data_IF_909260769223
#
_entry.id   IF_909260769223
#
_cell.length_a   1.000
_cell.length_b   1.000
_cell.length_c   1.000
_cell.angle_alpha   90.00
_cell.angle_beta   90.00
_cell.angle_gamma   90.00
#
_symmetry.space_group_name_H-M   'P 1'
#
loop_
_entity.id
_entity.type
_entity.pdbx_description
1 polymer ?
#
# COMPACT_ATOMS: atom_id res chain seq x y z
N UNK A 1 -12.64 -26.18 17.22
CA UNK A 1 -11.64 -26.35 15.95
C UNK A 1 -13.05 -26.45 14.90
N UNK A 2 -14.08 -26.62 14.71
CA UNK A 2 -15.06 -26.89 13.51
C UNK A 2 -15.67 -25.56 13.08
N UNK A 3 -15.39 -24.24 13.84
CA UNK A 3 -15.73 -23.03 13.43
C UNK A 3 -15.22 -22.56 12.11
N UNK A 4 -13.10 -22.14 12.41
CA UNK A 4 -12.48 -21.93 11.56
C UNK A 4 -12.90 -22.20 10.17
N UNK A 5 -13.74 -23.20 9.66
CA UNK A 5 -13.47 -23.70 8.33
C UNK A 5 -15.20 -22.43 7.90
N UNK A 6 -16.03 -22.36 8.72
CA UNK A 6 -17.10 -21.80 8.26
C UNK A 6 -17.01 -20.31 7.63
N UNK A 7 -16.03 -19.77 8.29
CA UNK A 7 -15.67 -18.30 7.93
C UNK A 7 -15.40 -18.27 5.90
N UNK A 8 -14.04 -19.12 5.92
CA UNK A 8 -13.42 -19.03 4.69
C UNK A 8 -14.97 -19.27 3.72
N UNK A 9 -15.55 -20.16 4.17
CA UNK A 9 -16.82 -20.32 3.67
C UNK A 9 -17.51 -19.37 2.98
N UNK A 10 -18.25 -18.51 4.00
CA UNK A 10 -18.70 -17.26 4.18
C UNK A 10 -17.96 -16.07 2.92
N UNK A 11 -16.87 -15.79 3.10
CA UNK A 11 -15.82 -15.30 2.29
C UNK A 11 -15.64 -15.28 1.29
N UNK A 12 -15.88 -16.86 0.66
CA UNK A 12 -15.98 -17.11 -0.88
C UNK A 12 -17.26 -17.67 -1.15
N UNK A 13 -18.29 -17.21 -0.62
CA UNK A 13 -19.50 -17.30 -1.16
C UNK A 13 -20.28 -16.23 -1.40
N UNK A 14 -19.62 -14.76 -1.12
CA UNK A 14 -20.14 -13.76 -1.27
C UNK A 14 -19.32 -13.02 -2.69
N UNK A 15 -18.49 -13.41 -3.54
CA UNK A 15 -17.62 -13.28 -4.27
C UNK A 15 -18.59 -13.16 -5.47
N UNK A 16 -19.24 -11.98 -5.46
CA UNK A 16 -20.49 -11.25 -6.70
C UNK A 16 -19.00 -10.87 -7.67
N UNK A 17 -18.70 -12.07 -8.78
CA UNK A 17 -18.16 -11.47 -9.80
C UNK A 17 -18.21 -10.36 -10.42
N UNK A 18 -19.57 -9.71 -10.68
CA UNK A 18 -19.90 -8.36 -10.91
C UNK A 18 -18.92 -7.37 -10.37
N UNK A 19 -18.39 -7.14 -8.92
CA UNK A 19 -17.85 -6.52 -8.02
C UNK A 19 -16.57 -6.92 -8.10
N UNK A 20 -16.18 -7.77 -8.49
CA UNK A 20 -14.75 -8.01 -8.83
C UNK A 20 -14.21 -7.13 -10.10
N UNK A 21 -15.18 -7.34 -11.35
CA UNK A 21 -14.90 -6.93 -12.31
C UNK A 21 -15.18 -5.24 -12.47
N UNK A 22 -16.05 -4.93 -11.15
CA UNK A 22 -16.03 -3.64 -11.25
C UNK A 22 -14.75 -2.52 -10.59
N UNK A 23 -14.15 -3.48 -9.88
CA UNK A 23 -12.80 -2.79 -9.33
C UNK A 23 -11.61 -2.99 -9.71
N UNK A 24 -11.65 -4.20 -11.06
CA UNK A 24 -10.27 -4.32 -11.85
C UNK A 24 -9.88 -2.92 -12.61
N UNK A 25 -10.31 -2.14 -12.91
CA UNK A 25 -10.30 -0.86 -13.62
C UNK A 25 -9.35 0.13 -12.64
N UNK A 26 -9.79 0.06 -11.14
CA UNK A 26 -9.45 0.80 -10.38
C UNK A 26 -7.89 0.80 -10.20
N UNK A 27 -7.58 -1.03 -10.18
CA UNK A 27 -6.52 -1.60 -9.56
C UNK A 27 -5.80 -1.59 -10.81
N UNK A 28 -5.59 -1.61 -11.59
CA UNK A 28 -4.68 -1.37 -13.22
C UNK A 28 -4.92 0.01 -13.02
N UNK A 29 -5.32 1.12 -12.48
CA UNK A 29 -5.18 2.54 -12.75
C UNK A 29 -4.15 3.08 -11.46
N UNK A 30 -4.26 2.16 -10.56
CA UNK A 30 -3.27 2.54 -9.33
C UNK A 30 -1.77 1.94 -9.76
N UNK A 31 -1.80 0.69 -9.91
CA UNK A 31 -0.89 0.12 -10.93
C UNK A 31 0.09 0.91 -11.82
N UNK A 32 -0.69 1.64 -12.73
CA UNK A 32 0.03 1.82 -14.15
C UNK A 32 0.96 3.58 -13.31
N UNK A 33 -0.16 4.78 -12.84
CA UNK A 33 0.43 5.48 -12.18
C UNK A 33 1.18 5.82 -11.50
N UNK A 34 1.67 4.92 -10.78
CA UNK A 34 2.86 4.85 -9.37
C UNK A 34 3.68 4.28 -10.18
N UNK A 35 4.00 3.85 -11.55
CA UNK A 35 4.94 3.62 -11.97
C UNK A 35 5.68 4.89 -13.24
N UNK A 36 4.47 5.15 -14.30
CA UNK A 36 4.22 6.09 -15.04
C UNK A 36 4.97 8.42 -14.38
N UNK A 37 4.62 8.21 -13.18
CA UNK A 37 4.72 9.42 -12.11
C UNK A 37 6.14 9.54 -11.99
N UNK A 38 6.83 8.37 -11.43
CA UNK A 38 8.26 8.50 -11.71
C UNK A 38 9.25 8.13 -13.13
N UNK A 39 8.40 7.55 -13.70
CA UNK A 39 8.91 7.85 -15.03
C UNK A 39 8.99 9.13 -15.81
N UNK A 40 7.71 9.61 -16.01
CA UNK A 40 8.03 11.18 -15.81
C UNK A 40 9.12 12.34 -15.35
N UNK A 41 8.95 11.93 -14.00
CA UNK A 41 9.82 12.88 -13.00
C UNK A 41 11.35 12.74 -13.84
N UNK A 42 11.55 11.21 -14.06
CA UNK A 42 13.25 11.26 -14.60
C UNK A 42 13.16 11.38 -15.53
N UNK A 43 11.95 11.67 -16.92
CA UNK A 43 12.25 12.53 -18.24
C UNK A 43 12.68 13.82 -17.91
N UNK A 44 11.82 14.55 -17.49
CA UNK A 44 12.07 15.63 -17.13
C UNK A 44 12.89 16.32 -16.27
N UNK A 45 13.44 15.85 -15.04
CA UNK A 45 13.85 16.51 -14.15
C UNK A 45 15.44 15.76 -13.88
N UNK A 46 16.45 16.83 -13.85
CA UNK A 46 18.00 16.34 -13.59
C UNK A 46 17.97 15.56 -12.39
N UNK A 47 19.25 14.72 -12.08
CA UNK A 47 18.80 13.26 -10.84
C UNK A 47 18.62 14.32 -9.51
N UNK A 48 19.32 15.28 -9.32
CA UNK A 48 18.89 16.20 -8.00
C UNK A 48 17.52 16.59 -8.13
N UNK A 49 16.85 17.08 -9.09
CA UNK A 49 16.33 17.76 -8.95
C UNK A 49 14.78 16.44 -8.90
N UNK A 50 14.86 15.38 -9.28
CA UNK A 50 13.95 14.34 -9.57
C UNK A 50 13.82 13.50 -7.96
N UNK A 51 15.12 14.14 -7.30
CA UNK A 51 15.12 13.40 -5.65
C UNK A 51 14.08 14.51 -4.79
N UNK A 52 14.14 15.75 -5.59
CA UNK A 52 13.46 16.76 -4.82
C UNK A 52 11.85 16.43 -5.08
N UNK A 53 11.56 16.16 -6.11
CA UNK A 53 10.31 16.04 -6.86
C UNK A 53 9.45 14.50 -5.99
N UNK A 54 10.16 13.51 -6.07
CA UNK A 54 9.84 12.71 -5.59
C UNK A 54 9.63 12.47 -4.00
N UNK A 55 10.07 13.37 -3.25
CA UNK A 55 10.02 13.54 -1.84
C UNK A 55 8.62 14.54 -1.90
N UNK A 56 8.33 15.57 -2.37
CA UNK A 56 7.17 16.34 -2.72
C UNK A 56 6.07 15.12 -2.79
N UNK A 57 5.96 14.58 -3.70
CA UNK A 57 5.04 13.57 -3.93
C UNK A 57 4.76 12.73 -2.87
N UNK A 58 5.93 12.31 -2.11
CA UNK A 58 5.84 11.51 -1.27
C UNK A 58 5.04 12.33 -0.29
N UNK A 59 5.34 13.28 0.33
CA UNK A 59 4.40 14.28 1.21
C UNK A 59 3.56 14.48 0.34
N UNK A 60 2.74 14.64 -0.59
CA UNK A 60 1.43 15.01 -1.17
C UNK A 60 0.81 13.35 -0.81
N UNK A 61 1.28 12.06 -1.08
CA UNK A 61 0.35 11.01 -0.65
C UNK A 61 0.28 10.99 0.48
N UNK A 62 0.93 11.19 1.91
CA UNK A 62 0.72 11.52 3.47
C UNK A 62 -0.23 12.06 3.50
N UNK A 63 -0.44 13.08 2.85
CA UNK A 63 -1.38 14.40 2.71
C UNK A 63 -2.54 13.77 2.72
N UNK A 64 -2.83 12.89 1.56
CA UNK A 64 -3.80 12.57 0.94
C UNK A 64 -4.62 11.48 1.92
N UNK A 65 -3.64 10.74 2.28
CA UNK A 65 -3.91 9.62 3.07
C UNK A 65 -4.34 10.52 4.42
N UNK A 66 -4.03 11.39 5.11
CA UNK A 66 -4.66 12.39 6.04
C UNK A 66 -6.11 12.99 6.23
N UNK A 67 -6.22 13.04 4.79
CA UNK A 67 -7.56 14.00 4.37
C UNK A 67 -8.64 12.98 3.89
N UNK A 68 -8.19 11.76 3.47
CA UNK A 68 -9.11 10.91 2.81
C UNK A 68 -10.06 10.45 3.64
N UNK A 69 -10.17 9.95 4.65
CA UNK A 69 -10.74 9.28 5.97
C UNK A 69 -11.76 10.87 6.41
N UNK A 70 -11.04 11.69 6.50
CA UNK A 70 -12.24 12.70 7.16
C UNK A 70 -13.02 13.35 6.13
N UNK A 71 -12.79 14.02 4.88
CA UNK A 71 -13.57 13.72 3.54
C UNK A 71 -14.36 12.59 3.29
N UNK A 72 -14.15 11.01 3.14
CA UNK A 72 -14.65 9.74 3.15
C UNK A 72 -15.69 9.95 3.95
N UNK A 73 -15.30 10.21 5.22
CA UNK A 73 -16.43 9.80 6.34
C UNK A 73 -17.70 10.69 6.26
N UNK A 74 -17.21 12.27 6.54
CA UNK A 74 -18.29 13.24 5.81
C UNK A 74 -19.04 13.47 4.83
N UNK A 75 -18.58 12.45 3.76
CA UNK A 75 -19.52 12.32 2.48
C UNK A 75 -20.28 11.36 2.62
N UNK A 76 -20.01 10.22 3.38
CA UNK A 76 -20.72 8.81 3.96
C UNK A 76 -21.92 9.05 4.83
N UNK A 77 -21.68 10.22 5.83
CA UNK A 77 -22.48 10.32 6.72
C UNK A 77 -23.58 11.37 6.03
N UNK A 78 -23.42 12.37 5.70
CA UNK A 78 -24.52 13.54 4.72
C UNK A 78 -25.22 12.77 3.89
N UNK A 79 -24.78 12.35 2.89
CA UNK A 79 -25.09 11.93 1.04
C UNK A 79 -24.73 11.00 0.66
N UNK A 80 -24.61 9.71 1.36
CA UNK A 80 -24.61 8.56 0.96
C UNK A 80 -23.45 7.65 0.69
N UNK A 81 -22.57 6.54 0.65
CA UNK A 81 -21.09 5.93 0.32
C UNK A 81 -21.31 5.79 -1.51
N UNK A 82 -22.38 5.77 -1.75
CA UNK A 82 -22.37 6.03 -3.07
C UNK A 82 -21.68 7.18 -4.21
N UNK A 83 -21.86 8.15 -3.66
CA UNK A 83 -21.53 9.72 -3.68
C UNK A 83 -20.31 9.81 -3.35
N UNK A 84 -19.45 9.30 -3.00
CA UNK A 84 -17.78 8.98 -2.83
C UNK A 84 -17.21 8.06 -4.35
N UNK A 85 -18.10 7.43 -4.67
CA UNK A 85 -17.46 6.62 -5.97
C UNK A 85 -17.95 7.93 -7.17
N UNK A 86 -18.81 8.27 -7.32
CA UNK A 86 -19.23 9.33 -8.06
C UNK A 86 -17.84 10.57 -7.72
N UNK A 87 -17.99 10.98 -6.77
CA UNK A 87 -16.56 12.35 -7.23
C UNK A 87 -15.55 11.81 -7.22
N UNK A 88 -15.26 10.41 -7.08
CA UNK A 88 -13.97 9.92 -7.36
C UNK A 88 -13.73 9.81 -8.82
N UNK A 89 -14.92 9.26 -9.93
CA UNK A 89 -15.30 9.68 -10.88
C UNK A 89 -14.86 10.59 -11.33
N UNK A 90 -15.73 11.86 -11.13
CA UNK A 90 -15.29 13.34 -11.40
C UNK A 90 -14.05 13.77 -11.41
N UNK A 91 -13.24 13.07 -10.12
CA UNK A 91 -11.75 13.51 -9.85
C UNK A 91 -10.59 13.07 -10.72
N UNK A 92 -11.44 11.73 -10.93
CA UNK A 92 -10.64 11.14 -12.06
C UNK A 92 -10.61 11.22 -13.36
N UNK A 93 -11.79 12.34 -14.06
CA UNK A 93 -11.87 12.33 -15.33
C UNK A 93 -11.16 14.21 -15.08
N UNK A 94 -11.45 14.80 -14.15
CA UNK A 94 -11.10 16.41 -14.31
C UNK A 94 -9.17 16.71 -14.36
N UNK A 95 -8.69 15.28 -13.97
CA UNK A 95 -7.22 14.88 -13.65
C UNK A 95 -6.47 14.66 -14.47
N UNK A 96 -7.63 13.32 -15.37
CA UNK A 96 -7.31 13.11 -16.47
C UNK A 96 -6.86 14.15 -17.97
N UNK A 97 -7.84 15.02 -17.70
CA UNK A 97 -8.30 15.81 -18.46
C UNK A 97 -7.08 17.04 -18.48
N UNK A 98 -6.99 17.53 -17.12
CA UNK A 98 -5.73 18.47 -17.23
C UNK A 98 -4.23 17.69 -17.79
N UNK A 99 -4.29 16.62 -17.43
CA UNK A 99 -3.00 15.62 -17.66
C UNK A 99 -2.83 15.74 -18.91
N UNK A 100 -3.91 15.64 -20.11
CA UNK A 100 -4.16 15.84 -21.73
C UNK A 100 -3.85 16.84 -22.01
N UNK A 101 -4.01 18.27 -21.05
CA UNK A 101 -4.04 19.46 -21.69
C UNK A 101 -2.85 19.87 -21.15
N UNK A 102 -2.43 19.32 -20.22
CA UNK A 102 -1.18 20.74 -19.70
C UNK A 102 0.27 19.48 -19.72
N UNK A 103 0.20 18.40 -19.68
CA UNK A 103 1.63 17.39 -19.58
C UNK A 103 1.85 17.32 -20.98
N UNK A 104 3.19 17.69 -21.79
CA UNK A 104 3.44 17.45 -23.14
C UNK A 104 3.86 16.15 -23.03
N UNK A 105 4.18 14.99 -24.20
CA UNK A 105 4.82 14.10 -23.67
C UNK A 105 6.59 14.52 -23.42
N UNK A 106 6.81 13.72 -22.64
CA UNK A 106 7.93 13.69 -21.88
C UNK A 106 8.76 13.21 -22.25
N UNK A 107 8.77 11.52 -23.36
CA UNK A 107 9.47 10.70 -23.78
C UNK A 107 10.14 11.12 -24.90
N UNK A 108 11.35 12.09 -24.71
CA UNK A 108 12.36 13.02 -26.06
C UNK A 108 12.89 11.89 -26.24
N UNK A 109 13.03 10.70 -26.21
CA UNK A 109 14.02 9.62 -27.00
C UNK A 109 12.79 8.51 -27.21
N UNK A 110 12.38 8.35 -28.19
CA UNK A 110 11.09 7.15 -28.72
C UNK A 110 11.88 6.25 -28.78
N UNK A 111 12.05 5.33 -28.22
CA UNK A 111 12.58 4.02 -28.72
C UNK A 111 11.27 3.21 -29.69
N UNK A 112 11.37 2.95 -30.97
CA UNK A 112 10.86 2.61 -31.99
C UNK A 112 11.06 0.83 -31.53
N UNK A 113 11.61 0.38 -31.01
CA UNK A 113 12.14 -1.09 -30.47
C UNK A 113 11.33 -1.52 -29.40
N UNK A 114 11.20 -0.05 -27.99
CA UNK A 114 10.37 -0.43 -27.13
C UNK A 114 9.91 -1.33 -26.88
N UNK A 115 8.53 -1.61 -27.58
CA UNK A 115 7.21 -2.68 -26.95
C UNK A 115 7.58 -3.93 -28.16
N UNK A 116 8.74 -4.32 -28.59
CA UNK A 116 9.12 -5.51 -29.04
C UNK A 116 9.20 -6.56 -28.04
N UNK A 117 8.13 -7.39 -28.12
CA UNK A 117 7.86 -8.07 -26.77
C UNK A 117 9.29 -9.07 -26.56
N UNK A 118 10.19 -10.13 -27.69
CA UNK A 118 11.73 -10.20 -26.61
C UNK A 118 12.38 -9.08 -26.46
N UNK A 119 12.48 -7.77 -26.70
CA UNK A 119 13.38 -6.99 -25.95
C UNK A 119 12.78 -7.22 -24.28
N UNK A 120 11.72 -6.82 -24.65
CA UNK A 120 11.06 -6.71 -23.18
C UNK A 120 11.13 -7.94 -22.56
N UNK A 121 11.12 -9.06 -23.00
CA UNK A 121 11.24 -10.17 -22.05
C UNK A 121 12.79 -10.04 -21.92
N UNK A 122 13.57 -10.05 -22.47
CA UNK A 122 14.97 -10.08 -22.53
C UNK A 122 15.36 -9.46 -21.01
N UNK A 123 15.24 -8.08 -21.13
CA UNK A 123 15.00 -7.21 -19.90
C UNK A 123 14.46 -8.01 -19.04
N UNK A 124 13.41 -7.81 -19.02
CA UNK A 124 12.88 -8.82 -17.56
C UNK A 124 13.62 -10.10 -17.26
N UNK A 125 14.08 -10.84 -18.28
CA UNK A 125 15.12 -12.03 -17.61
C UNK A 125 16.21 -11.58 -17.17
N UNK A 126 16.64 -10.30 -17.66
CA UNK A 126 17.90 -10.06 -17.04
C UNK A 126 17.83 -9.35 -15.39
N UNK A 127 16.27 -8.92 -15.27
CA UNK A 127 16.01 -8.46 -14.10
C UNK A 127 15.76 -9.71 -13.11
N UNK A 128 15.06 -10.55 -13.84
CA UNK A 128 15.48 -11.95 -13.03
C UNK A 128 16.04 -12.56 -12.99
N UNK A 129 17.05 -12.57 -13.06
CA UNK A 129 18.27 -13.22 -12.96
C UNK A 129 19.36 -11.77 -11.95
N UNK A 130 19.05 -11.20 -11.60
CA UNK A 130 19.45 -10.17 -10.68
C UNK A 130 19.30 -10.50 -9.05
N UNK A 131 20.21 -11.32 -8.17
CA UNK A 131 19.41 -11.34 -6.97
C UNK A 131 19.49 -10.32 -6.27
N UNK A 132 19.83 -8.84 -6.23
CA UNK A 132 19.69 -7.96 -5.38
C UNK A 132 18.17 -7.42 -6.19
N UNK A 133 17.93 -7.08 -7.45
CA UNK A 133 16.70 -6.91 -7.71
C UNK A 133 15.17 -7.92 -7.46
N UNK A 134 15.62 -9.12 -7.44
CA UNK A 134 14.57 -10.90 -5.87
C UNK A 134 14.38 -10.47 -5.30
N UNK A 135 15.35 -9.91 -4.56
CA UNK A 135 15.76 -9.66 -2.54
C UNK A 135 14.80 -8.33 -2.58
N UNK A 136 15.34 -7.09 -2.71
CA UNK A 136 13.87 -6.39 -2.74
C UNK A 136 13.17 -6.55 -3.39
N UNK A 137 12.45 -7.06 -4.76
CA UNK A 137 11.27 -6.95 -4.88
C UNK A 137 10.21 -8.29 -4.26
N UNK A 138 11.13 -8.95 -3.64
CA UNK A 138 10.20 -10.34 -2.82
C UNK A 138 10.52 -9.47 -1.27
N UNK A 139 11.28 -8.75 -0.48
CA UNK A 139 10.79 -8.21 0.58
C UNK A 139 9.85 -6.89 0.61
N UNK A 140 9.70 -6.17 -0.47
CA UNK A 140 8.49 -5.30 -0.37
C UNK A 140 7.21 -5.72 -0.68
N UNK A 141 7.45 -6.89 -1.55
CA UNK A 141 6.15 -8.05 -2.28
C UNK A 141 5.47 -8.55 -1.20
N UNK A 142 6.19 -9.01 -0.16
CA UNK A 142 5.78 -10.13 1.34
C UNK A 142 5.41 -8.85 2.20
N UNK A 143 6.20 -7.90 2.74
CA UNK A 143 5.68 -6.80 3.68
C UNK A 143 4.06 -6.32 3.01
N UNK A 144 3.91 -5.78 1.97
CA UNK A 144 2.47 -5.31 1.50
C UNK A 144 1.58 -6.63 1.63
N UNK A 145 1.82 -7.46 1.28
CA UNK A 145 0.60 -9.04 1.09
C UNK A 145 0.48 -8.87 2.52
N UNK A 146 1.66 -9.36 3.49
CA UNK A 146 1.01 -9.37 5.02
C UNK A 146 0.19 -8.11 5.30
N UNK A 147 0.14 -7.01 4.95
CA UNK A 147 -0.31 -5.62 5.40
C UNK A 147 -1.96 -5.77 4.78
N UNK A 148 -1.98 -6.09 3.18
CA UNK A 148 -3.51 -6.43 2.97
C UNK A 148 -3.97 -7.38 3.36
N UNK A 149 -3.21 -8.14 3.52
CA UNK A 149 -3.80 -9.73 4.44
C UNK A 149 -4.45 -9.00 6.25
N UNK A 150 -4.07 -8.40 6.08
CA UNK A 150 -4.36 -7.69 7.97
C UNK A 150 -5.49 -6.88 7.57
N UNK A 151 -5.59 -6.10 6.80
CA UNK A 151 -6.75 -4.80 6.43
C UNK A 151 -7.97 -6.11 5.99
N UNK A 152 -7.88 -6.95 5.14
CA UNK A 152 -8.90 -7.75 4.96
C UNK A 152 -9.25 -8.60 6.52
N UNK A 153 -8.80 -8.97 6.97
CA UNK A 153 -8.64 -9.75 7.90
C UNK A 153 -9.24 -9.11 9.54
N UNK A 154 -8.90 -7.92 9.84
CA UNK A 154 -8.71 -7.06 10.96
C UNK A 154 -10.06 -7.31 11.15
N UNK A 155 -11.30 -6.37 10.23
CA UNK A 155 -12.48 -6.19 10.52
C UNK A 155 -13.12 -7.27 10.95
N UNK A 156 -12.84 -8.70 10.53
CA UNK A 156 -13.63 -9.85 10.90
C UNK A 156 -13.35 -10.13 12.03
N UNK A 157 -11.63 -9.85 12.60
CA UNK A 157 -11.25 -10.50 14.07
C UNK A 157 -11.27 -9.35 15.18
N UNK A 158 -11.67 -8.15 15.03
CA UNK A 158 -12.13 -7.21 15.68
C UNK A 158 -13.21 -7.44 16.29
N UNK A 159 -14.46 -7.53 14.86
CA UNK A 159 -15.84 -6.93 15.07
C UNK A 159 -16.61 -8.10 15.22
N UNK A 160 -15.78 -9.06 14.54
CA UNK A 160 -16.37 -10.63 14.78
C UNK A 160 -16.10 -11.37 15.78
N UNK A 161 -14.83 -11.83 16.15
CA UNK A 161 -14.00 -12.49 17.29
C UNK A 161 -14.28 -11.76 18.38
N UNK A 162 -13.62 -10.51 18.34
CA UNK A 162 -13.53 -9.45 19.95
C UNK A 162 -14.56 -8.81 20.19
N UNK A 163 -15.56 -8.55 19.33
CA UNK A 163 -16.91 -8.07 19.40
C UNK A 163 -16.92 -6.44 19.95
N UNK A 164 -15.15 -5.76 19.27
CA UNK A 164 -14.99 -4.54 19.07
C UNK A 164 -15.60 -4.20 18.17
N UNK A 165 -16.67 -2.48 19.22
CA UNK A 165 -17.38 -1.79 18.64
C UNK A 165 -16.58 -0.95 17.28
N UNK A 166 -17.36 -0.51 15.72
CA UNK A 166 -16.72 0.18 15.30
C UNK A 166 -16.04 1.50 15.48
N UNK A 167 -15.97 2.09 16.47
CA UNK A 167 -15.43 3.31 16.65
C UNK A 167 -13.98 3.07 17.25
N UNK A 168 -14.25 2.32 18.34
CA UNK A 168 -12.97 1.19 17.93
C UNK A 168 -12.08 0.99 17.93
N UNK A 169 -13.01 -0.09 17.14
CA UNK A 169 -11.64 -0.33 15.84
C UNK A 169 -11.19 0.71 14.80
N UNK A 170 -11.99 1.58 14.31
CA UNK A 170 -11.13 3.21 13.79
C UNK A 170 -10.54 3.18 14.65
N UNK A 171 -10.29 3.62 16.05
CA UNK A 171 -9.49 4.06 16.86
C UNK A 171 -7.91 3.32 16.99
N UNK A 172 -8.50 1.92 16.56
CA UNK A 172 -6.93 0.58 16.82
C UNK A 172 -6.65 1.32 15.58
N UNK A 173 -7.15 0.98 14.69
CA UNK A 173 -6.51 0.95 13.39
C UNK A 173 -5.64 2.24 13.02
N UNK A 174 -6.40 3.35 13.87
CA UNK A 174 -5.54 5.02 13.39
C UNK A 174 -4.23 4.56 14.35
N UNK A 175 -4.72 4.09 15.45
CA UNK A 175 -2.92 3.43 16.22
C UNK A 175 -1.93 2.66 15.76
N UNK A 176 -2.28 1.45 15.13
CA UNK A 176 -1.55 0.78 14.40
C UNK A 176 -1.07 1.67 13.35
N UNK A 177 -1.28 2.46 12.22
CA UNK A 177 -0.82 3.21 11.38
C UNK A 177 0.04 4.36 11.71
N UNK A 178 0.02 4.79 13.04
CA UNK A 178 1.06 5.53 13.64
C UNK A 178 2.51 4.56 13.71
N UNK A 179 2.73 3.70 13.78
CA UNK A 179 3.14 2.78 13.40
C UNK A 179 4.42 2.81 12.46
N UNK A 180 3.92 3.03 11.46
CA UNK A 180 3.84 3.57 10.09
C UNK A 180 4.89 4.43 10.03
N UNK A 181 4.10 5.62 10.66
CA UNK A 181 4.87 6.88 10.33
C UNK A 181 5.27 6.97 11.17
N UNK A 182 5.52 6.75 12.72
CA UNK A 182 6.86 6.45 13.01
C UNK A 182 7.87 5.92 12.79
N UNK A 183 8.20 5.02 12.58
CA UNK A 183 8.91 4.14 11.45
C UNK A 183 9.65 4.98 10.32
N UNK A 184 8.40 5.38 9.21
CA UNK A 184 9.17 6.53 8.52
C UNK A 184 10.04 7.74 8.79
N UNK A 185 9.23 8.05 9.67
CA UNK A 185 10.36 9.32 10.48
C UNK A 185 11.62 8.76 11.23
N UNK A 186 11.37 7.43 11.75
CA UNK A 186 13.13 7.07 12.51
C UNK A 186 13.85 6.20 11.47
N UNK A 187 12.99 6.06 10.06
CA UNK A 187 14.10 6.28 8.46
C UNK A 187 14.91 7.33 7.96
N UNK A 188 13.58 8.40 7.99
CA UNK A 188 14.40 9.67 7.30
C UNK A 188 15.58 10.26 8.53
N UNK A 189 15.28 10.14 9.90
CA UNK A 189 16.57 10.78 10.54
C UNK A 189 17.96 9.25 10.71
N UNK A 190 17.82 8.15 10.66
CA UNK A 190 19.04 7.30 10.60
C UNK A 190 19.25 6.73 9.14
N UNK A 191 18.85 6.89 8.00
CA UNK A 191 19.06 6.42 6.75
C UNK A 191 20.14 7.26 6.35
N UNK A 192 20.74 8.53 7.19
CA UNK A 192 21.78 8.95 6.86
C UNK A 192 23.34 8.74 7.17
N UNK A 193 22.93 7.47 8.54
CA UNK A 193 23.79 7.22 9.72
C UNK A 193 24.06 5.94 9.27
N UNK A 194 23.27 4.95 9.17
CA UNK A 194 23.67 3.47 8.98
C UNK A 194 23.18 2.96 7.94
N UNK A 195 22.91 3.81 6.38
CA UNK A 195 22.90 3.36 4.99
C UNK A 195 21.18 2.89 4.94
N UNK A 196 20.54 2.90 3.41
CA UNK A 196 19.32 2.23 3.16
C UNK A 196 19.46 1.03 3.29
N UNK A 197 20.36 0.01 2.90
CA UNK A 197 20.64 -1.62 2.95
C UNK A 197 20.49 -2.18 4.66
N UNK A 198 20.84 -1.72 5.17
CA UNK A 198 21.22 -1.96 6.47
C UNK A 198 20.00 -1.71 7.37
N UNK A 199 19.39 -0.63 7.00
CA UNK A 199 18.00 -0.01 7.79
C UNK A 199 17.06 -0.99 6.85
N UNK A 200 16.89 -1.23 5.78
CA UNK A 200 16.06 -2.04 5.16
C UNK A 200 16.26 -3.47 6.01
N UNK A 201 17.24 -3.91 6.35
CA UNK A 201 17.49 -5.22 7.29
C UNK A 201 17.03 -5.35 8.51
N UNK A 202 17.37 -4.46 9.05
CA UNK A 202 16.96 -4.04 10.66
C UNK A 202 15.07 -3.84 10.57
N UNK A 203 14.98 -3.18 9.76
CA UNK A 203 13.41 -3.04 9.60
C UNK A 203 12.35 -4.80 9.25
N UNK A 204 13.03 -4.88 8.42
CA UNK A 204 12.45 -6.47 7.94
C UNK A 204 12.83 -7.34 9.58
N UNK A 205 13.68 -7.59 10.32
CA UNK A 205 13.57 -7.73 11.19
C UNK A 205 12.74 -8.07 12.19
N UNK A 206 12.86 -6.33 12.62
CA UNK A 206 11.63 -6.18 13.19
C UNK A 206 10.14 -5.95 12.68
N UNK A 207 9.90 -6.41 11.36
CA UNK A 207 8.38 -6.71 11.18
C UNK A 207 8.40 -8.29 11.37
N UNK A 208 9.44 -9.21 10.72
CA UNK A 208 9.47 -10.73 11.09
C UNK A 208 9.42 -11.28 12.50
N UNK A 209 9.88 -10.30 13.39
CA UNK A 209 10.01 -10.44 14.84
C UNK A 209 8.33 -10.64 15.45
N UNK A 210 8.16 -9.42 15.14
CA UNK A 210 6.62 -8.64 15.18
C UNK A 210 5.38 -10.11 15.00
N UNK A 211 5.46 -9.86 13.63
CA UNK A 211 4.46 -11.18 13.10
C UNK A 211 5.11 -12.68 13.75
N UNK A 212 6.15 -12.93 14.18
CA UNK A 212 7.02 -14.52 14.77
C UNK A 212 5.82 -14.63 15.93
N UNK A 213 6.02 -13.25 16.43
CA UNK A 213 5.34 -13.07 18.34
C UNK A 213 3.77 -12.66 18.17
N UNK A 214 3.42 -12.21 16.98
CA UNK A 214 2.02 -12.11 17.07
C UNK A 214 1.37 -13.39 16.73
N UNK A 215 1.92 -14.33 16.34
CA UNK A 215 0.95 -15.53 15.54
C UNK A 215 1.59 -16.52 17.18
N UNK A 216 2.84 -16.67 18.08
CA UNK A 216 2.80 -17.50 18.95
C UNK A 216 2.00 -16.98 19.92
N UNK A 217 1.76 -15.55 20.29
CA UNK A 217 0.62 -15.28 21.00
C UNK A 217 -0.87 -15.33 20.59
N UNK A 218 -1.23 -15.72 19.27
CA UNK A 218 -2.54 -16.04 18.92
C UNK A 218 -3.01 -17.72 19.02
N UNK A 219 -1.64 -18.40 19.25
CA UNK A 219 -1.87 -19.84 19.47
C UNK A 219 -2.13 -19.96 21.19
N UNK A 220 -1.71 -18.98 22.01
CA UNK A 220 -2.06 -19.13 23.36
C UNK A 220 -3.45 -18.73 23.77
N UNK A 221 -3.67 -17.08 23.49
CA UNK A 221 -4.42 -16.44 23.74
C UNK A 221 -4.95 -15.10 23.20
N UNK A 222 -5.58 -15.54 22.01
CA UNK A 222 -6.11 -14.34 21.08
C UNK A 222 -6.74 -13.26 21.65
N UNK A 223 -5.46 -12.14 22.67
CA UNK A 223 -6.55 -10.54 22.74
C UNK A 223 -6.02 -9.75 21.73
N UNK A 224 -7.68 -8.87 21.58
CA UNK A 224 -7.14 -7.33 20.56
C UNK A 224 -6.22 -6.61 21.05
N UNK A 225 -5.12 -6.64 22.08
CA UNK A 225 -4.05 -5.51 22.39
C UNK A 225 -3.22 -6.35 21.81
N UNK A 226 -2.97 -7.86 22.31
CA UNK A 226 -1.59 -8.45 21.50
C UNK A 226 -1.74 -7.76 19.64
N UNK A 227 -3.16 -8.12 19.17
CA UNK A 227 -3.11 -7.86 17.69
C UNK A 227 -2.61 -6.56 17.36
N UNK A 228 -3.42 -5.60 18.47
CA UNK A 228 -2.78 -4.31 17.61
C UNK A 228 -1.54 -3.86 18.09
N UNK A 229 -0.69 -4.77 18.99
CA UNK A 229 0.56 -4.03 19.18
C UNK A 229 1.37 -4.54 18.52
N UNK A 230 1.21 -6.00 18.10
CA UNK A 230 2.04 -6.82 17.07
C UNK A 230 1.87 -6.00 15.60
N UNK A 231 0.75 -5.58 14.93
CA UNK A 231 0.61 -4.93 13.65
C UNK A 231 1.28 -3.45 14.10
N UNK A 232 1.48 -3.10 15.00
CA UNK A 232 2.06 -1.44 15.18
C UNK A 232 3.52 -1.45 14.90
N UNK A 233 4.33 -2.97 15.99
CA UNK A 233 5.31 -2.42 15.71
C UNK A 233 5.96 -3.67 14.37
N UNK A 234 4.52 -4.35 13.44
CA UNK A 234 5.26 -4.63 11.71
C UNK A 234 5.23 -3.54 10.93
N UNK A 235 4.17 -2.47 11.47
CA UNK A 235 4.20 -1.32 10.56
C UNK A 235 5.42 -0.03 10.65
N UNK A 236 6.38 -0.18 11.95
CA UNK A 236 7.09 0.55 12.39
C UNK A 236 8.60 -0.16 11.72
N UNK A 237 8.58 -1.20 11.89
CA UNK A 237 9.74 -2.24 10.76
C UNK A 237 9.50 -1.52 9.33
N UNK A 238 8.33 -1.99 8.83
CA UNK A 238 8.10 -1.37 7.29
C UNK A 238 8.27 -0.09 7.27
N UNK A 239 8.08 1.00 7.84
CA UNK A 239 7.96 2.41 7.83
C UNK A 239 9.92 3.04 7.75
#
# INVERSE_FOLDING_TARGET
MRLRFGVYRLLFQRHDFTNDLLSFPSAFGIGSCTVLVRSIIRDVYTESQAIGMLAVIAASMTLSTLIAPVLGGAIAEIVSWRHIFSLLVLLGLSIGAAVLIWIPETNSNTDSEALRLRRLASKFQHCWHNRAFLVYTLTISLVWSAFFLFIVESSFIYQGEFDVGLRTFALIFALISQGYICGSYATKKLVSKVGADRLISYGLAVSTLALMLLTLSSLINPEPISVTTGMFVFLFGCG
#
